data_IF_209807375807
#
_entry.id   IF_209807375807
#
_cell.length_a   1.000
_cell.length_b   1.000
_cell.length_c   1.000
_cell.angle_alpha   90.00
_cell.angle_beta   90.00
_cell.angle_gamma   90.00
#
_symmetry.space_group_name_H-M   'P 1'
#
loop_
_entity.id
_entity.type
_entity.pdbx_description
1 polymer ?
#
# COMPACT_ATOMS: atom_id res chain seq x y z
N UNK A 1 -8.75 15.61 37.43
CA UNK A 1 -9.45 16.24 38.72
C UNK A 1 -10.25 17.47 37.88
N UNK A 2 -11.47 17.38 38.32
CA UNK A 2 -12.27 18.37 37.61
C UNK A 2 -12.54 19.44 38.47
N UNK A 3 -12.37 20.87 37.44
CA UNK A 3 -12.72 21.73 38.01
C UNK A 3 -14.33 22.45 38.03
N UNK A 4 -15.08 22.46 39.09
CA UNK A 4 -16.61 22.50 38.80
C UNK A 4 -16.74 24.38 38.84
N UNK A 5 -17.56 24.41 38.16
CA UNK A 5 -18.00 25.88 37.76
C UNK A 5 -18.60 27.29 38.49
N UNK A 6 -18.19 28.22 38.45
CA UNK A 6 -19.09 29.54 38.78
C UNK A 6 -19.53 30.27 37.97
N UNK A 7 -20.93 30.41 37.14
CA UNK A 7 -21.65 31.49 36.33
C UNK A 7 -22.42 32.31 37.28
N UNK A 8 -22.36 34.06 37.18
CA UNK A 8 -23.46 34.61 38.04
C UNK A 8 -24.94 34.98 36.57
N UNK A 9 -25.65 34.21 37.31
CA UNK A 9 -26.87 34.93 36.92
C UNK A 9 -27.15 35.24 35.82
N UNK A 10 -27.94 35.12 34.98
CA UNK A 10 -28.42 35.78 33.89
C UNK A 10 -29.09 34.62 32.76
N UNK A 11 -30.28 34.24 32.26
CA UNK A 11 -31.20 34.11 31.63
C UNK A 11 -30.99 33.98 29.83
N UNK A 12 -30.89 32.29 29.79
CA UNK A 12 -31.21 32.18 28.50
C UNK A 12 -31.33 30.62 28.04
N UNK A 13 -31.70 29.78 28.08
CA UNK A 13 -31.15 28.49 27.32
C UNK A 13 -31.30 27.98 25.96
N UNK A 14 -30.07 28.07 25.26
CA UNK A 14 -29.78 26.55 24.10
C UNK A 14 -30.11 25.74 24.42
N UNK A 15 -30.54 24.57 24.86
CA UNK A 15 -31.21 23.65 23.56
C UNK A 15 -29.89 22.91 23.16
N UNK A 16 -29.46 21.89 23.08
CA UNK A 16 -28.92 21.02 22.54
C UNK A 16 -27.29 20.74 22.75
N UNK A 17 -26.75 20.71 23.54
CA UNK A 17 -25.65 20.07 23.54
C UNK A 17 -25.21 18.71 22.90
N UNK A 18 -24.97 18.36 22.26
CA UNK A 18 -24.83 17.33 21.05
C UNK A 18 -23.80 16.00 22.55
N UNK A 19 -24.87 14.91 22.54
CA UNK A 19 -23.96 13.68 23.19
C UNK A 19 -22.88 13.19 21.97
N UNK A 20 -21.68 13.15 22.83
CA UNK A 20 -20.62 12.57 21.88
C UNK A 20 -20.55 10.95 22.28
N UNK A 21 -21.12 10.71 21.27
CA UNK A 21 -21.45 9.10 21.44
C UNK A 21 -20.10 8.29 21.20
N UNK A 22 -20.13 7.05 21.64
CA UNK A 22 -18.87 6.58 21.78
C UNK A 22 -18.99 5.36 20.52
N UNK A 23 -19.62 5.77 19.38
CA UNK A 23 -19.83 5.51 18.26
C UNK A 23 -18.98 6.13 17.56
N UNK A 24 -18.13 7.15 17.71
CA UNK A 24 -17.42 8.18 17.11
C UNK A 24 -16.00 8.09 17.47
N UNK A 25 -15.25 7.87 18.44
CA UNK A 25 -14.42 6.76 18.60
C UNK A 25 -13.92 5.33 18.01
N UNK A 26 -14.98 4.94 17.70
CA UNK A 26 -14.66 3.41 17.35
C UNK A 26 -14.33 3.81 15.57
N UNK A 27 -15.17 4.71 15.05
CA UNK A 27 -15.12 4.78 13.65
C UNK A 27 -13.44 5.56 13.59
N UNK A 28 -13.27 6.26 14.21
CA UNK A 28 -11.56 7.38 14.51
C UNK A 28 -10.35 5.78 14.37
N UNK A 29 -10.83 4.90 15.46
CA UNK A 29 -9.89 3.57 15.21
C UNK A 29 -9.83 3.29 13.88
N UNK A 30 -10.95 2.59 13.59
CA UNK A 30 -10.92 1.99 12.50
C UNK A 30 -10.71 2.66 11.03
N UNK A 31 -11.40 3.94 10.78
CA UNK A 31 -10.43 5.24 10.19
C UNK A 31 -8.76 5.35 10.24
N UNK A 32 -8.33 5.31 11.04
CA UNK A 32 -6.88 5.23 11.57
C UNK A 32 -6.16 3.64 10.92
N UNK A 33 -7.03 2.52 10.87
CA UNK A 33 -6.36 1.13 10.68
C UNK A 33 -6.34 1.19 9.20
N UNK A 34 -7.60 1.92 8.39
CA UNK A 34 -7.35 1.67 7.26
C UNK A 34 -6.76 2.97 6.34
N UNK A 35 -6.30 4.02 7.02
CA UNK A 35 -5.91 5.10 6.13
C UNK A 35 -4.26 4.64 6.97
N UNK A 36 -3.85 3.65 7.77
CA UNK A 36 -2.83 3.39 8.38
C UNK A 36 -1.62 3.46 7.29
N UNK A 37 -1.00 3.82 7.12
CA UNK A 37 0.53 3.96 6.19
C UNK A 37 0.87 2.43 6.57
N UNK A 38 0.82 1.40 7.49
CA UNK A 38 0.98 0.11 7.55
C UNK A 38 -0.01 -0.82 6.33
N UNK A 39 -1.45 -0.38 6.50
CA UNK A 39 -2.12 -1.49 6.18
C UNK A 39 -2.34 -1.15 4.41
N UNK A 40 -1.75 -0.03 4.20
CA UNK A 40 -1.65 0.40 2.88
C UNK A 40 -0.39 0.20 2.32
N UNK A 41 0.98 -0.44 3.29
CA UNK A 41 2.61 -0.64 2.89
C UNK A 41 2.08 -2.26 2.73
N UNK A 42 1.69 -2.95 3.46
CA UNK A 42 1.51 -4.35 3.72
C UNK A 42 0.74 -5.05 2.56
N UNK A 43 -0.95 -4.17 2.55
CA UNK A 43 -1.32 -5.22 1.71
C UNK A 43 -1.46 -3.97 -0.57
N UNK A 44 -1.04 -3.39 -0.65
CA UNK A 44 -0.44 -2.63 -1.68
C UNK A 44 0.95 -2.60 -2.14
N UNK A 45 1.53 -2.29 -1.10
CA UNK A 45 3.34 -2.41 -1.55
C UNK A 45 3.54 -3.75 -1.46
N UNK A 46 3.61 -4.26 -0.75
CA UNK A 46 4.37 -5.48 -0.68
C UNK A 46 3.92 -6.62 -1.55
N UNK A 47 2.07 -6.62 -2.49
CA UNK A 47 1.86 -7.36 -3.52
C UNK A 47 2.45 -7.06 -4.74
N UNK A 48 2.66 -5.63 -5.13
CA UNK A 48 3.60 -4.61 -5.93
C UNK A 48 4.78 -5.06 -6.26
N UNK A 49 5.45 -5.35 -4.73
CA UNK A 49 6.90 -5.93 -4.59
C UNK A 49 7.12 -7.48 -5.19
N UNK A 50 6.27 -8.00 -4.71
CA UNK A 50 6.12 -9.62 -5.19
C UNK A 50 6.15 -9.45 -6.74
N UNK A 51 5.08 -9.09 -7.50
CA UNK A 51 4.89 -9.16 -8.34
C UNK A 51 6.20 -8.63 -9.67
N UNK A 52 6.76 -7.84 -9.01
CA UNK A 52 7.97 -7.52 -9.62
C UNK A 52 8.98 -8.59 -9.87
N UNK A 53 9.27 -8.86 -8.34
CA UNK A 53 10.03 -9.88 -8.10
C UNK A 53 10.03 -11.21 -9.14
N UNK A 54 8.79 -12.18 -8.94
CA UNK A 54 8.55 -12.98 -9.71
C UNK A 54 8.45 -13.30 -11.20
N UNK A 55 8.28 -11.86 -11.97
CA UNK A 55 8.02 -11.10 -12.74
C UNK A 55 9.73 -11.73 -13.42
N UNK A 56 10.81 -10.84 -12.37
CA UNK A 56 12.30 -10.41 -13.32
C UNK A 56 12.99 -11.68 -12.93
N UNK A 57 12.08 -12.83 -11.70
CA UNK A 57 12.47 -14.32 -11.87
C UNK A 57 12.49 -15.20 -12.81
N UNK A 58 11.19 -15.10 -13.24
CA UNK A 58 10.85 -15.38 -14.67
C UNK A 58 11.54 -14.47 -15.88
N UNK A 59 11.63 -13.68 -15.92
CA UNK A 59 12.04 -13.49 -17.44
C UNK A 59 14.04 -13.31 -17.05
N UNK A 60 14.63 -13.42 -15.79
CA UNK A 60 15.65 -14.16 -16.16
C UNK A 60 15.34 -15.97 -16.51
N UNK A 61 15.08 -16.70 -16.02
CA UNK A 61 14.54 -17.75 -16.09
C UNK A 61 14.09 -18.11 -17.49
N UNK A 62 13.33 -17.40 -18.41
CA UNK A 62 12.94 -17.80 -19.58
C UNK A 62 14.75 -16.94 -20.68
N UNK A 63 15.15 -15.82 -20.31
CA UNK A 63 16.00 -15.49 -20.37
C UNK A 63 17.09 -16.19 -20.90
N UNK A 64 17.60 -16.91 -19.95
CA UNK A 64 18.94 -17.33 -19.46
C UNK A 64 18.88 -18.57 -21.20
N UNK A 65 17.43 -19.01 -21.41
CA UNK A 65 17.33 -19.92 -22.74
C UNK A 65 17.52 -19.32 -24.41
N UNK A 66 17.28 -17.78 -23.92
CA UNK A 66 16.40 -16.99 -25.48
C UNK A 66 17.64 -16.14 -25.63
N UNK A 67 18.01 -14.95 -25.00
CA UNK A 67 18.33 -13.75 -24.85
C UNK A 67 19.04 -13.67 -23.61
N UNK A 68 20.24 -12.76 -23.69
CA UNK A 68 21.13 -11.88 -23.30
C UNK A 68 20.52 -11.01 -22.34
N UNK A 69 19.46 -10.05 -23.18
CA UNK A 69 19.67 -8.60 -23.23
C UNK A 69 18.10 -8.65 -21.69
N UNK A 70 17.38 -9.97 -22.17
CA UNK A 70 16.35 -10.24 -21.26
C UNK A 70 16.83 -10.66 -20.13
N UNK A 71 18.21 -11.25 -19.75
CA UNK A 71 18.85 -11.74 -18.46
C UNK A 71 18.75 -10.76 -17.94
N UNK A 72 19.53 -9.52 -17.73
CA UNK A 72 20.12 -8.01 -17.65
C UNK A 72 18.86 -7.32 -16.90
N UNK A 73 17.65 -7.56 -17.89
CA UNK A 73 16.49 -6.93 -17.39
C UNK A 73 15.96 -7.25 -16.23
N UNK A 74 15.62 -8.90 -16.41
CA UNK A 74 15.65 -9.69 -15.66
C UNK A 74 15.89 -9.41 -13.88
N UNK A 75 16.97 -9.43 -14.30
CA UNK A 75 18.31 -9.10 -12.56
C UNK A 75 17.99 -7.50 -12.21
N UNK A 76 17.69 -6.51 -13.31
CA UNK A 76 17.69 -5.32 -13.19
C UNK A 76 16.00 -4.96 -11.98
N UNK A 77 15.33 -5.51 -12.49
CA UNK A 77 14.08 -5.36 -12.05
C UNK A 77 13.78 -6.44 -10.60
N UNK A 78 14.33 -7.89 -11.03
CA UNK A 78 14.69 -8.31 -9.56
C UNK A 78 15.40 -6.97 -8.27
N UNK A 79 16.26 -6.48 -8.65
CA UNK A 79 17.01 -5.24 -7.56
C UNK A 79 16.04 -4.46 -7.37
N UNK A 80 15.39 -4.05 -8.15
CA UNK A 80 14.51 -3.07 -7.97
C UNK A 80 13.11 -3.28 -7.07
N UNK A 81 12.83 -4.51 -7.51
CA UNK A 81 11.61 -5.22 -6.54
C UNK A 81 12.20 -5.38 -4.95
N UNK A 82 13.65 -5.82 -4.84
CA UNK A 82 13.77 -5.74 -3.75
C UNK A 82 13.96 -4.29 -2.78
N UNK A 83 14.65 -3.58 -3.54
CA UNK A 83 14.69 -2.00 -3.05
C UNK A 83 13.04 -1.56 -2.81
N UNK A 84 12.30 -1.35 -3.21
CA UNK A 84 10.94 -1.21 -2.91
C UNK A 84 10.38 -2.09 -1.99
N UNK A 85 10.79 -4.09 -1.80
CA UNK A 85 10.52 -4.30 -0.60
C UNK A 85 11.03 -3.80 0.65
N UNK A 86 12.46 -3.46 0.72
CA UNK A 86 13.10 -3.24 1.58
C UNK A 86 12.41 -1.33 2.56
N UNK A 87 12.24 -0.56 1.39
CA UNK A 87 11.22 0.33 1.59
C UNK A 87 10.28 0.55 2.21
N UNK A 88 9.11 -0.57 1.31
CA UNK A 88 7.77 -1.01 2.12
C UNK A 88 7.50 -1.38 3.49
N UNK A 89 8.96 -2.47 3.79
CA UNK A 89 9.08 -3.16 4.87
C UNK A 89 9.32 -2.59 6.26
N UNK A 90 10.50 -1.74 5.74
CA UNK A 90 11.00 -0.92 6.70
C UNK A 90 10.04 0.17 7.07
N UNK A 91 8.82 1.08 6.09
CA UNK A 91 7.95 1.80 6.76
C UNK A 91 7.44 1.13 8.15
N UNK A 92 6.47 -0.24 7.38
CA UNK A 92 5.79 -0.77 7.98
C UNK A 92 6.63 -0.73 9.53
N UNK A 93 7.66 -1.33 9.41
CA UNK A 93 8.45 -1.68 10.72
C UNK A 93 8.51 -0.61 11.26
N UNK A 94 9.06 0.71 10.91
CA UNK A 94 9.14 1.91 11.85
C UNK A 94 7.64 2.70 12.41
N UNK A 95 6.74 2.41 11.71
CA UNK A 95 5.42 3.06 11.88
C UNK A 95 4.69 1.89 13.10
N UNK A 96 4.74 0.25 13.32
CA UNK A 96 4.88 -0.47 14.05
C UNK A 96 5.19 0.53 15.82
N UNK A 97 6.87 0.80 15.26
CA UNK A 97 7.73 1.57 16.38
C UNK A 97 7.23 2.45 16.46
N UNK A 98 6.20 3.72 16.17
CA UNK A 98 5.48 4.43 16.72
C UNK A 98 6.30 5.32 16.27
N UNK A 99 7.27 5.28 15.33
CA UNK A 99 8.33 6.50 14.95
C UNK A 99 7.89 7.12 13.50
N UNK A 100 7.24 8.35 13.31
CA UNK A 100 7.46 8.67 11.98
C UNK A 100 8.17 8.61 11.34
N UNK A 101 8.45 7.71 9.80
CA UNK A 101 9.14 7.51 9.09
C UNK A 101 9.53 8.70 7.97
N UNK A 102 10.56 9.63 7.73
CA UNK A 102 10.83 10.48 6.73
C UNK A 102 10.92 9.72 5.69
N UNK A 103 11.09 8.67 5.33
CA UNK A 103 11.00 7.89 4.06
C UNK A 103 9.60 7.87 3.33
N UNK A 104 9.61 7.55 1.38
CA UNK A 104 8.42 7.45 1.05
C UNK A 104 8.63 5.52 0.21
N UNK A 105 7.30 5.94 -0.42
CA UNK A 105 6.51 4.45 -0.25
C UNK A 105 7.41 3.54 -1.11
N UNK A 106 8.34 3.92 -2.33
CA UNK A 106 8.69 3.11 -3.23
C UNK A 106 9.89 3.51 -3.81
N UNK A 107 11.19 3.01 -4.12
CA UNK A 107 12.30 3.66 -4.47
C UNK A 107 12.36 5.00 -5.96
N UNK A 108 11.18 4.20 -6.65
CA UNK A 108 10.77 5.86 -7.81
C UNK A 108 10.07 6.63 -6.83
N UNK A 109 9.42 6.32 -6.09
CA UNK A 109 8.97 7.57 -5.48
C UNK A 109 10.00 8.59 -4.49
N UNK A 110 10.93 8.01 -3.83
CA UNK A 110 12.29 8.99 -3.38
C UNK A 110 13.13 8.99 -4.63
N UNK A 111 13.01 8.98 -5.98
CA UNK A 111 13.40 9.76 -6.46
C UNK A 111 12.22 10.77 -7.66
N UNK A 112 11.29 10.87 -6.99
CA UNK A 112 10.19 11.76 -7.59
C UNK A 112 10.16 13.10 -6.67
N UNK A 113 10.98 12.25 -5.13
CA UNK A 113 11.03 13.76 -3.56
C UNK A 113 11.97 14.49 -4.48
N UNK A 114 13.02 14.10 -4.87
CA UNK A 114 13.89 15.17 -5.67
C UNK A 114 13.55 15.86 -6.66
N UNK A 115 12.42 15.77 -7.34
CA UNK A 115 11.57 16.14 -8.31
C UNK A 115 11.09 16.82 -7.80
N UNK A 116 10.21 17.06 -6.04
CA UNK A 116 9.16 17.67 -5.56
C UNK A 116 7.74 16.83 -6.02
N UNK A 117 8.03 15.80 -6.76
CA UNK A 117 6.15 15.42 -7.19
C UNK A 117 6.37 14.04 -6.77
N UNK A 118 6.13 12.99 -5.38
CA UNK A 118 6.28 12.01 -5.63
C UNK A 118 5.24 11.08 -5.08
N UNK A 119 4.63 11.59 -5.08
CA UNK A 119 2.85 11.19 -5.74
C UNK A 119 2.80 10.78 -7.16
N UNK A 120 3.28 11.61 -8.23
CA UNK A 120 3.25 10.85 -9.54
C UNK A 120 4.31 9.99 -9.82
N UNK A 121 5.12 9.54 -9.10
CA UNK A 121 6.54 8.96 -9.26
C UNK A 121 5.79 7.53 -8.57
N UNK A 122 4.91 7.55 -7.74
CA UNK A 122 4.42 6.49 -6.95
C UNK A 122 3.11 5.97 -7.86
N UNK A 123 2.60 6.55 -8.26
CA UNK A 123 1.22 6.17 -9.93
C UNK A 123 1.95 5.62 -10.79
N UNK A 124 3.28 6.07 -11.06
CA UNK A 124 4.03 5.42 -12.09
C UNK A 124 4.37 3.62 -11.62
N UNK A 125 5.02 3.77 -10.85
CA UNK A 125 5.63 2.63 -9.51
C UNK A 125 4.23 1.61 -9.79
N UNK A 126 3.08 2.50 -10.09
CA UNK A 126 1.59 1.07 -9.59
C UNK A 126 1.44 0.83 -10.87
N UNK A 127 1.23 1.68 -11.97
CA UNK A 127 1.12 1.68 -13.35
C UNK A 127 2.15 0.54 -14.16
N UNK A 128 3.25 0.63 -13.63
CA UNK A 128 4.20 -0.48 -14.05
C UNK A 128 3.96 -2.02 -13.04
N UNK A 129 3.48 -1.87 -12.36
CA UNK A 129 3.25 -3.04 -11.51
C UNK A 129 2.17 -3.48 -12.14
N UNK A 130 0.77 -2.57 -12.67
CA UNK A 130 0.07 -3.60 -13.32
C UNK A 130 0.07 -3.92 -14.40
N UNK A 131 1.32 -2.93 -15.55
CA UNK A 131 1.82 -3.72 -16.84
C UNK A 131 1.99 -5.32 -16.46
N UNK A 132 3.25 -5.08 -15.58
CA UNK A 132 3.90 -6.84 -15.25
C UNK A 132 2.57 -7.95 -14.49
N UNK A 133 1.48 -7.34 -14.44
CA UNK A 133 0.65 -8.19 -13.80
C UNK A 133 -0.26 -8.69 -15.32
N UNK A 134 -0.20 -7.97 -16.04
CA UNK A 134 -1.41 -8.15 -17.58
C UNK A 134 -0.73 -8.80 -18.02
N UNK A 135 0.93 -8.53 -18.45
CA UNK A 135 1.99 -9.22 -19.03
C UNK A 135 2.31 -10.61 -18.75
N UNK A 136 2.42 -10.64 -17.68
CA UNK A 136 2.24 -12.34 -16.89
C UNK A 136 1.27 -13.07 -17.46
N UNK A 137 0.11 -12.53 -17.07
CA UNK A 137 -1.41 -13.22 -17.44
C UNK A 137 -1.31 -13.64 -19.21
N UNK A 138 -1.19 -12.52 -19.99
CA UNK A 138 -1.05 -12.17 -20.94
C UNK A 138 -0.17 -13.53 -21.86
N UNK A 139 0.81 -13.35 -21.74
CA UNK A 139 2.35 -14.09 -21.92
C UNK A 139 2.45 -15.25 -21.99
N UNK A 140 1.42 -15.86 -20.60
CA UNK A 140 1.10 -17.15 -20.26
C UNK A 140 2.24 -17.61 -19.35
N UNK A 141 3.59 -16.46 -19.12
CA UNK A 141 4.54 -16.74 -18.10
C UNK A 141 3.75 -17.19 -16.70
N UNK A 142 2.68 -17.07 -16.07
CA UNK A 142 2.27 -17.33 -15.06
C UNK A 142 2.86 -19.12 -15.13
N UNK A 143 2.11 -19.46 -16.21
CA UNK A 143 2.67 -20.75 -15.81
C UNK A 143 4.14 -21.28 -15.75
N UNK A 144 5.01 -20.59 -15.64
CA UNK A 144 6.66 -20.56 -15.89
C UNK A 144 6.63 -21.18 -14.31
N UNK A 145 5.92 -20.16 -13.24
CA UNK A 145 6.48 -19.78 -11.66
C UNK A 145 6.35 -21.83 -11.02
N UNK A 146 7.48 -21.39 -10.20
CA UNK A 146 7.08 -22.82 -9.38
C UNK A 146 6.41 -22.77 -8.43
N UNK A 147 5.89 -23.80 -7.18
CA UNK A 147 4.58 -24.18 -6.73
C UNK A 147 4.35 -22.99 -5.51
N UNK A 148 5.73 -22.74 -5.57
CA UNK A 148 6.25 -21.68 -4.31
C UNK A 148 5.87 -20.55 -5.25
N UNK A 149 6.26 -20.00 -5.96
CA UNK A 149 6.20 -18.97 -6.39
C UNK A 149 4.76 -18.61 -6.46
N UNK A 150 3.55 -19.59 -7.21
CA UNK A 150 2.27 -19.23 -7.65
C UNK A 150 1.68 -19.21 -7.02
N UNK A 151 1.94 -19.60 -5.63
CA UNK A 151 1.35 -19.43 -4.07
C UNK A 151 1.35 -18.26 -3.70
N UNK A 152 2.75 -17.45 -3.89
CA UNK A 152 3.12 -16.16 -3.54
C UNK A 152 2.22 -15.53 -4.23
N UNK A 153 2.20 -15.61 -5.93
CA UNK A 153 1.67 -15.14 -6.73
C UNK A 153 0.11 -14.76 -6.37
N UNK A 154 -0.53 -15.52 -6.14
CA UNK A 154 -1.88 -16.01 -5.86
C UNK A 154 -2.33 -14.97 -4.29
N UNK A 155 -1.62 -15.01 -2.96
CA UNK A 155 -1.37 -14.64 -2.31
C UNK A 155 -1.40 -12.87 -2.33
N UNK A 156 -0.59 -12.86 -3.05
CA UNK A 156 -0.02 -11.32 -3.37
C UNK A 156 -1.54 -10.50 -4.03
N UNK A 157 -2.27 -11.73 -5.48
CA UNK A 157 -3.31 -11.37 -5.99
C UNK A 157 -4.32 -10.76 -5.12
N UNK A 158 -4.75 -11.93 -4.25
CA UNK A 158 -5.74 -11.47 -3.34
C UNK A 158 -5.70 -10.91 -2.59
N UNK A 159 -4.38 -10.60 -1.66
CA UNK A 159 -4.49 -9.37 -0.64
C UNK A 159 -4.20 -8.19 -1.47
N UNK A 160 -4.10 -7.70 -2.68
CA UNK A 160 -3.89 -6.69 -3.40
C UNK A 160 -5.52 -6.26 -3.77
N UNK A 161 -6.32 -7.29 -4.46
CA UNK A 161 -7.31 -7.11 -5.07
C UNK A 161 -8.82 -6.89 -3.93
N UNK A 162 -8.69 -7.58 -2.82
CA UNK A 162 -9.41 -7.17 -1.82
C UNK A 162 -9.50 -6.17 -0.91
N UNK A 163 -8.12 -5.92 -0.86
CA UNK A 163 -7.50 -4.66 0.06
C UNK A 163 -8.11 -3.43 -1.04
N UNK A 164 -8.20 -3.24 -2.58
CA UNK A 164 -8.56 -2.25 -3.42
C UNK A 164 -10.22 -2.00 -2.95
N UNK A 165 -10.83 -3.46 -2.94
CA UNK A 165 -12.17 -3.79 -3.11
C UNK A 165 -12.52 -3.25 -1.27
N UNK A 166 -11.89 -3.11 -0.34
CA UNK A 166 -12.28 -2.87 0.61
C UNK A 166 -12.02 -1.18 0.96
N UNK A 167 -11.12 -0.73 0.37
CA UNK A 167 -10.61 0.46 0.84
C UNK A 167 -11.76 1.32 -0.48
N UNK A 168 -11.86 0.85 -1.70
CA UNK A 168 -13.22 1.63 -2.17
C UNK A 168 -14.71 1.45 -1.36
N UNK A 169 -14.89 0.45 -1.42
CA UNK A 169 -16.28 0.20 -0.53
C UNK A 169 -16.40 1.17 1.19
N UNK A 170 -15.40 1.44 1.64
CA UNK A 170 -15.29 1.98 2.38
C UNK A 170 -15.06 3.80 2.43
N UNK A 171 -14.91 3.87 1.25
CA UNK A 171 -14.88 5.38 0.77
C UNK A 171 -16.23 5.36 0.81
N UNK A 172 -17.05 5.37 -0.28
CA UNK A 172 -18.25 5.00 -1.29
C UNK A 172 -18.90 4.74 0.44
N UNK A 173 -19.17 4.27 1.29
CA UNK A 173 -20.22 4.14 2.56
C UNK A 173 -20.16 5.04 3.15
N UNK A 174 -19.16 6.31 3.16
CA UNK A 174 -18.59 7.15 3.87
C UNK A 174 -19.23 8.22 2.88
N UNK A 175 -19.37 8.44 1.85
CA UNK A 175 -19.48 9.60 0.79
C UNK A 175 -21.07 9.55 0.74
N UNK A 176 -21.62 8.15 1.07
CA UNK A 176 -23.20 7.96 1.23
C UNK A 176 -23.93 8.32 2.65
N UNK A 177 -22.76 8.75 3.58
CA UNK A 177 -23.12 8.77 4.93
C UNK A 177 -22.93 10.31 4.99
#
# INVERSE_FOLDING_TARGET
MCYRVKSPVGMKTPVDAPEMTCREEETDQIQRFFIRPVFLSLTIGIPFCIFKLLFGITAVRIGIGTSSPLVWFGWAVIIWAAADLLMNTGRSVLDLLGHPSNFQYCTIAQAGSIVGRPLVFLAIDTFLSFAIICFMLWSGWITELTTVEAYLWYAATTMNLISLSVVSIYNEARRGA
#
